data_IF_519374771695
#
_entry.id   IF_519374771695
#
_cell.length_a   1.000
_cell.length_b   1.000
_cell.length_c   1.000
_cell.angle_alpha   90.00
_cell.angle_beta   90.00
_cell.angle_gamma   90.00
#
_symmetry.space_group_name_H-M   'P 1'
#
loop_
_entity.id
_entity.type
_entity.pdbx_description
1 polymer ?
#
# COMPACT_ATOMS: atom_id res chain seq x y z
N UNK A 1 0.45 -23.36 95.96
CA UNK A 1 -0.62 -23.58 96.48
C UNK A 1 -1.49 -23.35 96.44
N UNK A 2 -2.43 -24.72 96.31
CA UNK A 2 -3.60 -25.12 95.92
C UNK A 2 -3.61 -25.17 94.34
N UNK A 3 -4.18 -26.23 93.53
CA UNK A 3 -5.07 -26.73 92.71
C UNK A 3 -6.55 -26.88 92.95
N UNK A 4 -7.15 -26.11 92.01
CA UNK A 4 -8.56 -26.96 91.84
C UNK A 4 -9.02 -27.47 90.53
N UNK A 5 -9.00 -28.73 90.74
CA UNK A 5 -9.75 -30.14 89.82
C UNK A 5 -11.12 -29.67 89.55
N UNK A 6 -11.69 -29.96 88.31
CA UNK A 6 -13.04 -30.71 88.47
C UNK A 6 -13.13 -31.34 87.23
N UNK A 7 -13.50 -32.10 86.93
CA UNK A 7 -13.86 -33.61 85.81
C UNK A 7 -15.01 -33.62 85.33
N UNK A 8 -15.88 -33.92 84.58
CA UNK A 8 -15.74 -35.12 83.24
C UNK A 8 -16.69 -35.09 82.34
N UNK A 9 -16.60 -35.34 81.50
CA UNK A 9 -17.19 -35.80 80.60
C UNK A 9 -17.53 -36.06 78.73
N UNK A 10 -16.74 -37.17 78.39
CA UNK A 10 -16.74 -37.96 77.41
C UNK A 10 -18.38 -38.11 76.57
N UNK A 11 -18.56 -37.74 75.69
CA UNK A 11 -19.37 -38.43 74.65
C UNK A 11 -18.79 -38.41 72.81
N UNK A 12 -18.34 -39.14 72.47
CA UNK A 12 -18.21 -40.13 71.01
C UNK A 12 -19.70 -39.59 70.11
N UNK A 13 -19.63 -38.84 69.01
CA UNK A 13 -19.96 -39.17 67.60
C UNK A 13 -19.39 -39.37 67.02
N UNK A 14 -20.01 -40.79 66.51
CA UNK A 14 -19.39 -41.64 64.90
C UNK A 14 -19.09 -40.51 63.76
N UNK A 15 -18.76 -40.46 63.14
CA UNK A 15 -18.60 -40.01 61.04
C UNK A 15 -19.24 -40.67 60.41
N UNK A 16 -20.20 -41.07 60.54
CA UNK A 16 -20.92 -41.22 58.80
C UNK A 16 -20.59 -40.62 58.15
N UNK A 17 -19.61 -41.50 57.29
CA UNK A 17 -19.19 -41.20 55.61
C UNK A 17 -20.19 -41.44 54.34
N UNK A 18 -21.02 -40.48 54.08
CA UNK A 18 -22.12 -41.37 52.80
C UNK A 18 -20.95 -41.81 52.07
N UNK A 19 -21.32 -43.20 51.57
CA UNK A 19 -21.08 -43.48 50.40
C UNK A 19 -21.78 -42.77 49.33
N UNK A 20 -21.40 -41.93 48.73
CA UNK A 20 -21.30 -41.11 47.49
C UNK A 20 -20.84 -41.86 45.87
N UNK A 21 -21.02 -41.85 45.42
CA UNK A 21 -21.13 -42.76 44.34
C UNK A 21 -19.60 -41.97 43.52
N UNK A 22 -18.41 -43.11 43.47
CA UNK A 22 -17.57 -42.58 42.69
C UNK A 22 -17.83 -42.31 41.05
N UNK A 23 -17.93 -41.17 40.06
CA UNK A 23 -18.51 -40.96 39.34
C UNK A 23 -17.38 -40.04 38.44
N UNK A 24 -16.33 -41.77 38.55
CA UNK A 24 -15.42 -40.70 37.62
C UNK A 24 -15.50 -39.37 36.57
N UNK A 25 -14.77 -38.74 36.40
CA UNK A 25 -15.50 -37.44 35.59
C UNK A 25 -14.99 -38.27 33.91
N UNK A 26 -16.06 -38.44 33.24
CA UNK A 26 -15.93 -38.82 32.25
C UNK A 26 -14.72 -37.66 31.42
N UNK A 27 -13.62 -38.23 30.77
CA UNK A 27 -12.64 -37.97 30.20
C UNK A 27 -13.69 -36.97 29.29
N UNK A 28 -13.46 -35.48 29.69
CA UNK A 28 -13.70 -34.53 28.49
C UNK A 28 -12.39 -35.10 27.76
N UNK A 29 -13.14 -35.68 26.20
CA UNK A 29 -12.32 -35.54 24.90
C UNK A 29 -12.22 -33.86 24.88
N UNK A 30 -11.29 -33.48 25.42
CA UNK A 30 -10.25 -32.33 24.52
C UNK A 30 -10.27 -32.41 23.05
N UNK A 31 -10.91 -31.99 22.47
CA UNK A 31 -11.25 -32.33 21.32
C UNK A 31 -10.84 -30.66 21.55
N UNK A 32 -9.29 -30.83 21.26
CA UNK A 32 -8.07 -29.01 21.55
C UNK A 32 -9.12 -29.01 19.71
N UNK A 33 -9.24 -28.40 19.50
CA UNK A 33 -9.50 -27.65 18.33
C UNK A 33 -8.20 -27.30 17.83
N UNK A 34 -7.39 -27.48 17.57
CA UNK A 34 -5.97 -27.42 17.71
C UNK A 34 -5.71 -26.55 16.19
N UNK A 35 -6.53 -25.57 15.82
CA UNK A 35 -6.05 -24.46 14.77
C UNK A 35 -6.15 -23.44 15.63
N UNK A 36 -4.92 -23.15 16.62
CA UNK A 36 -4.06 -21.92 16.84
C UNK A 36 -4.46 -21.18 16.06
N UNK A 37 -4.66 -19.74 15.87
CA UNK A 37 -4.57 -18.71 14.64
C UNK A 37 -3.63 -18.61 14.54
N UNK A 38 -2.87 -18.72 13.07
CA UNK A 38 -1.76 -18.74 12.40
C UNK A 38 -0.95 -17.84 13.11
N UNK A 39 -1.14 -16.44 13.49
CA UNK A 39 -0.63 -15.39 14.10
C UNK A 39 -0.12 -15.88 15.39
N UNK A 40 -0.93 -16.27 16.05
CA UNK A 40 -0.53 -16.93 17.57
C UNK A 40 0.73 -17.71 17.76
N UNK A 41 0.53 -18.45 16.47
CA UNK A 41 1.56 -19.83 16.19
C UNK A 41 3.06 -19.32 15.82
N UNK A 42 2.86 -17.70 15.15
CA UNK A 42 4.40 -17.53 14.48
C UNK A 42 4.64 -16.35 15.44
N UNK A 43 3.72 -15.95 16.78
CA UNK A 43 3.73 -14.54 17.24
C UNK A 43 4.97 -14.69 18.32
N UNK A 44 5.88 -13.98 18.23
CA UNK A 44 7.17 -13.78 18.84
C UNK A 44 6.47 -12.65 20.17
N UNK A 45 6.99 -12.87 21.63
CA UNK A 45 6.86 -11.54 22.89
C UNK A 45 7.59 -10.43 22.29
N UNK A 46 6.41 -9.82 21.93
CA UNK A 46 6.44 -8.64 21.80
C UNK A 46 7.20 -7.54 22.86
N UNK A 47 6.99 -7.93 24.57
CA UNK A 47 7.42 -7.17 25.58
C UNK A 47 8.92 -7.81 25.50
N UNK A 48 9.28 -8.95 25.41
CA UNK A 48 10.54 -9.09 25.16
C UNK A 48 11.05 -8.50 23.81
N UNK A 49 11.15 -7.81 23.02
CA UNK A 49 11.39 -7.07 21.88
C UNK A 49 11.76 -6.06 22.10
N UNK A 50 10.21 -5.31 22.78
CA UNK A 50 10.63 -4.27 23.82
C UNK A 50 11.75 -3.32 24.26
N UNK A 51 12.01 -4.52 24.98
CA UNK A 51 13.06 -4.59 25.94
C UNK A 51 14.66 -4.26 25.70
N UNK A 52 14.58 -4.59 24.27
CA UNK A 52 16.08 -5.14 23.67
C UNK A 52 16.21 -3.31 22.64
N UNK A 53 14.62 -3.31 22.51
CA UNK A 53 14.70 -1.82 21.57
C UNK A 53 14.66 -0.62 22.48
N UNK A 54 15.07 -0.38 23.92
CA UNK A 54 15.17 0.77 24.34
C UNK A 54 16.38 0.73 24.78
N UNK A 55 17.35 -0.36 24.29
CA UNK A 55 18.35 -0.22 24.88
C UNK A 55 19.53 1.02 23.99
N UNK A 56 20.51 1.48 24.78
CA UNK A 56 21.31 3.00 24.49
C UNK A 56 22.30 2.05 22.93
N UNK A 57 22.08 2.81 22.07
CA UNK A 57 22.99 2.68 20.76
C UNK A 57 24.05 3.67 20.97
N UNK A 58 24.24 4.08 21.92
CA UNK A 58 25.68 4.92 22.47
C UNK A 58 25.78 5.95 21.31
N UNK A 59 26.99 6.73 20.61
CA UNK A 59 27.05 6.98 19.34
C UNK A 59 26.96 6.77 17.67
N UNK A 60 26.26 5.48 18.05
CA UNK A 60 26.06 4.66 16.42
C UNK A 60 24.32 5.48 16.08
N UNK A 61 24.32 4.88 15.05
CA UNK A 61 22.80 5.10 14.43
C UNK A 61 22.59 4.35 13.63
N UNK A 62 21.63 3.63 13.45
CA UNK A 62 20.91 2.91 12.38
C UNK A 62 20.31 3.16 11.57
N UNK A 63 20.62 2.82 10.01
CA UNK A 63 20.09 3.66 8.45
C UNK A 63 19.01 2.37 7.98
N UNK A 64 18.28 2.30 7.80
CA UNK A 64 17.35 1.56 7.23
C UNK A 64 17.32 2.37 5.56
N UNK A 65 18.14 1.09 4.82
CA UNK A 65 17.70 1.34 3.36
C UNK A 65 16.55 0.57 2.79
N UNK A 66 15.75 1.86 2.23
CA UNK A 66 14.85 1.02 1.38
C UNK A 66 14.58 1.71 0.30
N UNK A 67 14.01 0.66 -0.75
CA UNK A 67 14.16 0.45 -2.22
C UNK A 67 13.20 -0.58 -2.95
N UNK A 68 12.55 -0.15 -4.22
CA UNK A 68 11.85 -0.99 -4.81
C UNK A 68 12.28 -2.13 -6.01
N UNK A 69 11.55 -3.43 -5.58
CA UNK A 69 12.05 -4.67 -6.11
C UNK A 69 11.73 -4.50 -7.55
N UNK A 70 12.41 -5.51 -8.45
CA UNK A 70 12.20 -5.74 -9.97
C UNK A 70 10.68 -5.77 -9.98
N UNK A 71 9.92 -6.31 -9.26
CA UNK A 71 8.17 -6.00 -9.92
C UNK A 71 7.67 -4.67 -9.75
N UNK A 72 8.39 -3.59 -9.31
CA UNK A 72 7.96 -2.37 -8.80
C UNK A 72 6.97 -2.40 -8.30
N UNK A 73 6.56 -3.25 -7.65
CA UNK A 73 5.38 -2.99 -6.79
C UNK A 73 5.60 -3.26 -5.20
N UNK A 74 6.53 -3.94 -5.06
CA UNK A 74 7.24 -4.39 -3.62
C UNK A 74 8.76 -3.42 -2.96
N UNK A 75 8.85 -3.22 -1.98
CA UNK A 75 9.23 -2.63 -1.12
C UNK A 75 10.21 -3.55 -0.21
N UNK A 76 11.89 -3.58 -0.48
CA UNK A 76 12.99 -4.00 0.46
C UNK A 76 13.32 -3.20 1.06
N UNK A 77 14.11 -3.63 2.54
CA UNK A 77 15.09 -3.11 3.23
C UNK A 77 15.93 -3.54 3.54
N UNK A 78 16.99 -2.91 3.93
CA UNK A 78 18.24 -3.35 5.16
C UNK A 78 18.95 -2.41 5.94
N UNK A 79 19.44 -2.49 7.12
CA UNK A 79 20.10 -1.94 7.80
C UNK A 79 21.35 -1.85 7.74
N UNK A 80 22.37 -0.59 7.66
CA UNK A 80 23.39 -0.48 8.11
C UNK A 80 23.72 0.42 9.63
N UNK A 81 24.74 0.32 10.04
CA UNK A 81 25.39 1.47 11.04
C UNK A 81 26.03 2.22 10.50
N UNK A 82 26.13 3.51 11.00
CA UNK A 82 26.56 4.68 10.99
C UNK A 82 27.28 5.13 11.77
N UNK A 83 28.01 6.32 11.63
CA UNK A 83 28.88 6.82 13.06
C UNK A 83 28.20 8.07 13.24
N UNK A 84 28.08 8.68 12.40
CA UNK A 84 27.46 10.35 12.77
C UNK A 84 26.00 10.33 12.35
N UNK A 85 25.29 10.69 12.88
CA UNK A 85 23.39 11.27 12.15
C UNK A 85 23.48 11.82 10.73
N UNK A 86 23.14 11.34 10.06
CA UNK A 86 22.97 11.95 8.45
C UNK A 86 21.99 12.85 8.43
N UNK A 87 22.14 14.31 7.96
CA UNK A 87 21.17 15.26 7.91
C UNK A 87 20.32 15.72 6.26
N UNK A 88 21.39 14.79 5.56
CA UNK A 88 20.66 15.29 3.84
C UNK A 88 21.18 13.69 3.30
N UNK A 89 20.30 13.40 2.44
CA UNK A 89 20.70 12.04 1.88
C UNK A 89 22.16 12.41 0.86
N UNK A 90 23.18 12.52 0.67
CA UNK A 90 24.68 13.16 0.14
C UNK A 90 25.36 12.50 1.28
N UNK A 91 24.78 12.97 2.31
CA UNK A 91 25.73 12.13 3.29
C UNK A 91 25.82 10.85 3.67
N UNK A 92 25.03 10.17 3.08
CA UNK A 92 24.69 8.69 3.18
C UNK A 92 26.12 7.82 2.78
N UNK A 93 26.39 7.02 2.35
CA UNK A 93 27.14 6.20 1.29
C UNK A 93 26.29 5.34 0.73
N UNK A 94 26.67 5.76 -0.37
CA UNK A 94 25.79 4.32 -1.61
C UNK A 94 26.43 2.82 -0.63
N UNK A 95 25.74 2.24 -1.79
CA UNK A 95 25.27 0.63 -1.01
C UNK A 95 24.77 -0.23 -2.22
N UNK A 96 25.23 -1.47 -1.85
CA UNK A 96 24.51 -2.35 -2.93
C UNK A 96 23.56 -3.61 -2.56
N UNK A 97 23.20 -4.50 -3.13
CA UNK A 97 22.63 -5.66 -3.14
C UNK A 97 22.37 -6.81 -3.76
N UNK A 98 22.09 -7.74 -3.91
CA UNK A 98 21.74 -9.20 -4.70
C UNK A 98 20.76 -8.57 -5.23
N UNK A 99 21.25 -8.12 -6.32
CA UNK A 99 19.61 -7.80 -7.50
C UNK A 99 19.31 -9.36 -8.11
N UNK A 100 19.79 -10.26 -8.11
CA UNK A 100 19.27 -11.56 -8.35
C UNK A 100 18.04 -12.41 -7.76
N UNK A 101 18.14 -11.78 -6.48
CA UNK A 101 17.28 -12.30 -5.32
C UNK A 101 15.89 -11.09 -4.90
N UNK A 102 15.82 -9.77 -6.06
CA UNK A 102 14.70 -9.19 -6.30
C UNK A 102 14.50 -9.00 -7.82
N UNK A 103 14.73 -9.84 -8.78
CA UNK A 103 14.30 -10.05 -10.52
C UNK A 103 14.85 -8.43 -10.84
N UNK A 104 16.32 -8.28 -10.18
CA UNK A 104 16.58 -6.89 -11.27
C UNK A 104 18.06 -7.39 -11.80
N UNK A 105 18.52 -8.20 -11.34
CA UNK A 105 19.96 -9.00 -12.02
C UNK A 105 19.85 -10.38 -12.83
N UNK A 106 20.39 -10.68 -13.13
CA UNK A 106 20.46 -11.88 -13.81
C UNK A 106 21.94 -12.27 -14.21
N UNK A 107 22.29 -13.93 -13.09
CA UNK A 107 23.15 -14.62 -13.70
C UNK A 107 24.39 -13.94 -12.43
N UNK A 108 25.59 -14.10 -12.74
CA UNK A 108 27.18 -14.01 -11.98
C UNK A 108 27.04 -12.17 -11.70
N UNK A 109 26.73 -11.67 -12.34
CA UNK A 109 27.03 -9.98 -12.08
C UNK A 109 25.86 -9.18 -11.75
N UNK A 110 25.12 -9.33 -10.22
CA UNK A 110 24.07 -9.62 -9.98
C UNK A 110 24.03 -8.15 -8.59
N UNK A 111 25.24 -7.53 -8.90
CA UNK A 111 25.59 -6.37 -7.50
C UNK A 111 24.32 -4.75 -8.37
N UNK A 112 23.26 -4.66 -7.79
CA UNK A 112 22.45 -3.09 -7.86
C UNK A 112 23.00 -2.86 -6.88
N UNK A 113 23.56 -1.38 -7.27
CA UNK A 113 23.50 -0.11 -6.20
C UNK A 113 22.47 0.75 -5.37
N UNK A 114 22.26 1.37 -4.02
CA UNK A 114 21.49 2.02 -3.74
C UNK A 114 22.20 2.91 -3.41
N UNK A 115 21.09 4.29 -4.35
CA UNK A 115 21.85 5.32 -4.09
C UNK A 115 20.73 6.75 -3.28
N UNK A 116 21.25 7.03 -2.01
CA UNK A 116 20.12 7.79 -0.96
C UNK A 116 19.57 8.72 -2.02
N UNK A 117 18.25 8.87 -1.44
CA UNK A 117 17.00 10.78 -2.06
C UNK A 117 16.47 10.87 -1.14
N UNK A 118 16.41 10.70 -0.06
CA UNK A 118 15.18 11.18 0.69
C UNK A 118 15.59 10.60 1.97
N UNK A 119 15.58 11.01 3.33
CA UNK A 119 15.53 11.04 4.26
C UNK A 119 14.80 10.93 5.68
N UNK A 120 14.01 9.79 5.91
CA UNK A 120 12.77 10.03 7.23
C UNK A 120 13.08 10.09 8.36
N UNK A 121 12.57 9.91 9.30
CA UNK A 121 12.98 9.32 10.85
C UNK A 121 12.12 8.30 11.34
N UNK A 122 12.94 7.37 11.79
CA UNK A 122 12.83 5.72 11.93
C UNK A 122 11.51 5.46 13.04
N UNK A 123 10.54 5.85 12.81
CA UNK A 123 9.17 5.54 14.07
C UNK A 123 9.28 4.00 14.54
N UNK A 124 9.76 3.04 14.31
CA UNK A 124 10.30 1.59 14.70
C UNK A 124 11.36 1.50 16.01
N UNK A 125 12.07 2.75 15.69
CA UNK A 125 14.06 2.68 16.09
C UNK A 125 13.73 3.92 17.26
N UNK A 126 13.55 5.16 16.56
CA UNK A 126 13.01 6.19 17.45
C UNK A 126 14.37 7.24 17.59
N UNK A 127 14.43 7.86 17.89
CA UNK A 127 15.92 8.77 18.28
C UNK A 127 16.47 9.34 16.69
N UNK A 128 17.53 8.84 16.62
CA UNK A 128 18.30 9.44 15.39
C UNK A 128 18.81 8.55 14.26
N UNK A 129 17.67 7.59 14.11
CA UNK A 129 17.29 6.12 13.88
C UNK A 129 16.60 6.92 12.50
N UNK A 130 17.03 6.38 11.43
CA UNK A 130 17.15 6.68 9.85
C UNK A 130 16.11 6.10 9.02
N UNK A 131 15.09 6.28 8.53
CA UNK A 131 14.48 5.64 7.34
C UNK A 131 15.07 6.47 5.76
N UNK A 132 16.21 5.42 4.92
CA UNK A 132 16.53 6.07 3.63
C UNK A 132 16.15 5.58 2.20
N UNK A 133 15.54 6.00 1.70
CA UNK A 133 14.99 6.16 0.36
C UNK A 133 15.62 6.11 -0.13
N UNK A 134 16.57 5.21 -1.65
CA UNK A 134 17.02 5.07 -2.55
C UNK A 134 16.42 4.74 -4.03
N UNK A 135 17.01 5.15 -5.13
CA UNK A 135 16.88 5.10 -5.94
C UNK A 135 18.19 3.57 -6.46
N UNK A 136 17.78 2.82 -7.44
CA UNK A 136 18.59 1.84 -7.89
C UNK A 136 19.38 1.98 -9.02
N UNK A 137 20.97 1.83 -9.03
CA UNK A 137 21.80 2.19 -9.84
C UNK A 137 22.16 0.53 -10.64
N UNK A 138 22.70 0.32 -12.14
CA UNK A 138 22.65 -0.84 -12.78
C UNK A 138 24.36 -0.75 -12.36
N UNK A 139 25.45 -2.02 -12.46
CA UNK A 139 26.66 -2.27 -12.27
C UNK A 139 27.56 -1.12 -13.15
N UNK A 140 27.27 0.04 -14.25
CA UNK A 140 27.59 0.86 -14.47
C UNK A 140 27.41 2.21 -13.73
N UNK A 141 26.41 2.19 -12.57
CA UNK A 141 26.31 3.16 -12.16
C UNK A 141 25.10 4.11 -12.35
N UNK A 142 24.64 3.58 -13.75
CA UNK A 142 23.14 4.28 -14.48
C UNK A 142 22.08 3.70 -13.58
N UNK A 143 21.00 4.94 -13.45
CA UNK A 143 19.46 4.07 -13.65
C UNK A 143 19.63 2.68 -13.84
N UNK A 144 18.89 1.98 -12.88
CA UNK A 144 17.91 0.80 -13.52
C UNK A 144 17.04 0.46 -13.99
N UNK A 145 17.00 -0.29 -14.85
CA UNK A 145 15.47 -0.34 -15.90
C UNK A 145 14.29 -0.37 -15.26
N UNK A 146 13.71 -0.59 -13.53
CA UNK A 146 12.97 -0.18 -13.00
C UNK A 146 13.00 0.71 -12.23
N UNK A 147 14.04 1.27 -12.39
CA UNK A 147 14.02 3.11 -11.31
C UNK A 147 13.31 4.25 -12.09
N UNK A 148 11.97 3.63 -12.23
CA UNK A 148 11.32 4.99 -12.43
C UNK A 148 11.51 6.10 -11.84
N UNK A 149 11.83 6.44 -10.84
CA UNK A 149 11.92 7.76 -10.03
C UNK A 149 13.04 8.74 -10.52
N UNK A 150 13.63 8.29 -10.92
CA UNK A 150 14.68 8.94 -12.14
C UNK A 150 14.84 9.77 -13.43
N UNK A 151 13.51 9.17 -13.96
CA UNK A 151 13.03 9.51 -15.03
C UNK A 151 11.89 10.78 -14.86
N UNK A 152 10.89 10.37 -13.40
CA UNK A 152 10.37 11.16 -12.93
C UNK A 152 10.85 12.66 -12.40
N UNK A 153 11.78 12.25 -11.53
CA UNK A 153 12.54 13.59 -11.43
C UNK A 153 12.91 14.69 -12.32
N UNK A 154 13.49 13.71 -13.55
CA UNK A 154 13.90 14.51 -14.49
C UNK A 154 12.69 15.41 -15.02
N UNK A 155 11.19 14.95 -15.31
CA UNK A 155 10.32 15.12 -15.85
C UNK A 155 9.84 16.52 -14.41
N UNK A 156 9.77 16.52 -13.31
CA UNK A 156 9.60 17.63 -12.33
C UNK A 156 10.62 18.15 -12.41
N UNK A 157 11.56 18.34 -12.83
CA UNK A 157 12.58 19.26 -12.87
C UNK A 157 12.38 20.27 -14.32
N UNK A 158 12.18 19.30 -15.31
CA UNK A 158 11.42 19.91 -16.85
C UNK A 158 10.21 21.43 -16.52
N UNK A 159 9.50 20.79 -15.64
CA UNK A 159 8.13 21.41 -15.51
C UNK A 159 8.14 22.27 -14.15
N UNK A 160 9.23 22.39 -13.23
CA UNK A 160 9.49 23.06 -12.13
C UNK A 160 8.36 24.39 -12.16
N UNK A 161 8.41 25.30 -13.12
CA UNK A 161 8.19 26.54 -13.07
C UNK A 161 6.49 26.47 -13.26
N UNK A 162 5.49 25.22 -12.98
CA UNK A 162 3.93 25.01 -13.00
C UNK A 162 3.98 24.70 -11.71
N UNK A 163 4.76 24.62 -10.81
CA UNK A 163 4.77 24.44 -9.43
C UNK A 163 3.86 22.99 -9.02
N UNK A 164 4.04 21.50 -10.10
CA UNK A 164 2.90 20.72 -9.61
C UNK A 164 2.80 20.35 -8.71
N UNK A 165 1.59 20.22 -7.82
CA UNK A 165 1.23 19.83 -6.69
C UNK A 165 0.52 18.49 -6.93
N UNK A 166 0.68 16.91 -5.41
CA UNK A 166 -0.08 16.35 -5.95
C UNK A 166 -0.67 15.68 -4.57
N UNK A 167 -1.65 15.20 -4.49
CA UNK A 167 -2.13 14.75 -3.04
C UNK A 167 -2.91 13.25 -3.55
N UNK A 168 -2.38 11.56 -2.72
CA UNK A 168 -2.67 10.78 -3.57
C UNK A 168 -3.21 10.15 -2.10
N UNK A 169 -4.63 9.36 -2.48
CA UNK A 169 -5.49 8.87 -1.70
C UNK A 169 -5.34 7.13 -2.01
N UNK A 170 -4.39 6.63 -0.96
CA UNK A 170 -3.97 5.11 -0.83
C UNK A 170 -4.63 3.94 -0.32
N UNK A 171 -6.15 4.08 -1.19
CA UNK A 171 -6.25 2.38 -0.53
C UNK A 171 -6.05 1.07 -0.43
N UNK A 172 -6.14 0.74 0.35
CA UNK A 172 -5.71 -0.87 0.95
C UNK A 172 -6.60 -1.70 1.56
N UNK A 173 -6.69 -3.05 1.39
CA UNK A 173 -7.23 -4.09 2.86
C UNK A 173 -6.60 -4.51 3.28
N UNK A 174 -6.81 -4.82 4.64
CA UNK A 174 -6.62 -5.75 5.64
C UNK A 174 -6.47 -7.33 5.42
N UNK A 175 -5.65 -7.86 5.44
CA UNK A 175 -5.93 -9.91 5.30
C UNK A 175 -5.00 -10.16 6.28
N UNK A 176 -5.88 -11.19 6.76
CA UNK A 176 -5.37 -12.25 7.82
C UNK A 176 -4.18 -13.22 6.91
N UNK A 177 -3.29 -13.87 7.45
CA UNK A 177 -1.97 -14.30 7.14
C UNK A 177 -2.37 -15.25 5.99
N UNK A 178 -3.76 -16.00 6.26
CA UNK A 178 -4.46 -16.97 5.20
C UNK A 178 -4.77 -16.61 3.80
N UNK A 179 -4.57 -14.90 3.80
CA UNK A 179 -5.27 -14.00 2.52
C UNK A 179 -6.34 -13.98 2.62
N UNK A 180 -7.64 -14.09 3.33
CA UNK A 180 -8.60 -13.83 3.76
C UNK A 180 -8.80 -12.51 4.51
N UNK A 181 -9.67 -11.25 4.27
CA UNK A 181 -9.65 -10.52 4.23
C UNK A 181 -9.91 -10.51 5.99
N UNK A 182 -9.37 -9.23 7.00
CA UNK A 182 -9.02 -9.20 8.22
C UNK A 182 -10.75 -8.97 8.84
N UNK A 183 -10.78 -10.14 9.94
CA UNK A 183 -12.12 -9.82 10.55
C UNK A 183 -13.30 -10.07 10.03
N UNK A 184 -13.46 -10.50 8.70
CA UNK A 184 -14.04 -11.54 8.24
C UNK A 184 -14.63 -12.85 8.81
N UNK A 185 -15.81 -13.92 8.18
CA UNK A 185 -15.76 -14.53 8.91
C UNK A 185 -15.31 -15.64 7.80
N UNK A 186 -14.46 -16.92 8.42
CA UNK A 186 -13.63 -17.68 7.51
C UNK A 186 -13.97 -18.34 6.59
N UNK A 187 -15.62 -18.67 6.83
CA UNK A 187 -16.12 -19.60 5.70
C UNK A 187 -17.44 -18.89 4.96
N UNK A 188 -16.68 -17.26 5.15
CA UNK A 188 -18.37 -16.56 4.66
C UNK A 188 -17.99 -15.04 4.03
N UNK A 189 -19.14 -14.38 4.55
CA UNK A 189 -19.42 -12.78 4.00
C UNK A 189 -19.80 -11.93 5.15
N UNK A 190 -19.10 -10.97 5.58
CA UNK A 190 -20.23 -10.20 6.18
C UNK A 190 -21.66 -9.40 5.79
N UNK A 191 -22.34 -8.67 6.88
CA UNK A 191 -23.17 -7.99 5.74
C UNK A 191 -23.01 -7.45 4.70
N UNK A 192 -23.59 -7.04 4.11
CA UNK A 192 -23.72 -6.19 2.50
C UNK A 192 -22.79 -4.72 2.65
N UNK A 193 -21.98 -4.24 2.09
CA UNK A 193 -21.73 -2.57 2.04
C UNK A 193 -22.76 -1.78 2.37
N UNK A 194 -22.51 -0.91 3.04
CA UNK A 194 -23.09 0.32 3.74
C UNK A 194 -22.93 0.58 4.49
N UNK A 195 -22.40 -0.18 6.15
CA UNK A 195 -22.38 0.56 7.16
C UNK A 195 -20.98 0.78 7.59
N UNK A 196 -19.84 0.20 6.38
CA UNK A 196 -18.52 0.25 7.21
C UNK A 196 -18.05 1.54 7.03
N UNK A 197 -18.07 2.51 5.79
CA UNK A 197 -17.38 3.78 4.72
C UNK A 197 -17.52 4.41 6.51
N UNK A 198 -16.66 5.20 6.74
CA UNK A 198 -16.09 6.10 7.95
C UNK A 198 -17.45 5.71 9.46
N UNK A 199 -17.20 4.71 9.48
CA UNK A 199 -17.85 3.56 10.62
C UNK A 199 -17.03 3.74 11.88
N UNK A 200 -18.24 3.15 12.88
CA UNK A 200 -17.37 3.49 14.32
C UNK A 200 -18.00 2.28 14.74
N UNK A 201 -17.68 1.36 15.74
CA UNK A 201 -18.34 0.18 16.42
C UNK A 201 -17.58 -0.75 15.99
N UNK A 202 -17.51 -2.03 16.89
CA UNK A 202 -16.75 -3.24 16.75
C UNK A 202 -16.98 -4.06 15.80
N UNK A 203 -18.79 -3.94 15.31
CA UNK A 203 -19.59 -4.97 14.00
C UNK A 203 -19.67 -3.93 12.73
N UNK A 204 -18.34 -2.97 12.97
CA UNK A 204 -18.12 -2.28 11.38
C UNK A 204 -17.09 -1.91 11.20
N UNK A 205 -15.91 -1.97 11.81
CA UNK A 205 -14.53 -1.34 12.03
C UNK A 205 -13.69 -3.03 11.86
N UNK A 206 -12.77 -2.85 11.39
CA UNK A 206 -11.80 -4.31 11.48
C UNK A 206 -10.41 -3.47 11.02
N UNK A 207 -10.00 -3.30 12.18
CA UNK A 207 -8.09 -3.59 12.32
C UNK A 207 -7.93 -1.45 12.54
N UNK A 208 -8.81 -0.72 13.28
CA UNK A 208 -8.35 0.51 13.33
C UNK A 208 -7.25 0.66 14.09
N UNK A 209 -6.54 -0.44 14.75
CA UNK A 209 -5.47 -0.38 15.97
C UNK A 209 -4.04 -0.12 14.65
N UNK A 210 -3.92 -0.72 13.52
CA UNK A 210 -3.08 -0.71 12.57
C UNK A 210 -3.02 0.91 11.69
N UNK A 211 -4.35 1.32 11.73
CA UNK A 211 -4.22 2.54 10.62
C UNK A 211 -4.04 3.50 11.65
N UNK A 212 -4.40 3.67 12.76
CA UNK A 212 -4.07 4.31 13.82
C UNK A 212 -2.15 4.92 14.45
N UNK A 213 -1.64 3.23 14.15
CA UNK A 213 -0.35 2.96 14.45
C UNK A 213 0.67 3.50 13.02
N UNK A 214 -0.26 3.18 12.22
CA UNK A 214 0.41 3.80 10.57
C UNK A 214 0.44 5.46 10.38
N UNK A 215 -0.92 5.93 10.76
CA UNK A 215 -0.66 7.63 11.03
C UNK A 215 0.07 8.25 11.81
N UNK A 216 0.49 7.92 13.29
CA UNK A 216 1.59 8.31 14.31
C UNK A 216 2.85 7.96 13.37
N UNK A 217 2.84 6.79 12.94
CA UNK A 217 4.23 6.44 12.13
C UNK A 217 4.50 7.31 11.07
N UNK A 218 3.95 7.84 10.49
CA UNK A 218 4.02 8.23 9.02
C UNK A 218 3.96 10.24 9.76
N UNK A 219 3.38 10.81 10.76
CA UNK A 219 3.58 11.97 11.12
C UNK A 219 5.41 12.12 12.20
N UNK A 220 5.24 10.84 12.91
CA UNK A 220 6.34 10.64 13.42
C UNK A 220 7.57 10.73 12.34
N UNK A 221 7.97 10.18 11.33
CA UNK A 221 8.73 10.28 10.17
C UNK A 221 9.20 11.71 9.29
N UNK A 222 7.83 12.19 9.48
CA UNK A 222 7.69 13.50 8.48
C UNK A 222 7.49 12.94 7.52
N UNK A 223 6.21 12.37 7.21
CA UNK A 223 5.68 12.04 5.74
C UNK A 223 4.32 13.07 5.96
N UNK A 224 3.85 13.54 4.72
CA UNK A 224 3.05 14.71 4.67
C UNK A 224 1.83 14.07 4.76
N UNK A 225 1.11 12.78 5.63
CA UNK A 225 0.17 12.54 5.88
C UNK A 225 -1.39 13.62 6.55
N UNK A 226 -1.93 13.28 5.26
CA UNK A 226 -3.31 14.84 5.43
C UNK A 226 -4.35 13.85 5.85
N UNK A 227 -4.35 12.92 5.83
CA UNK A 227 -5.73 11.97 6.51
C UNK A 227 -6.14 10.95 6.40
N UNK A 228 -6.95 10.10 6.73
CA UNK A 228 -7.23 8.43 7.18
C UNK A 228 -9.18 8.47 7.27
N UNK A 229 -9.53 7.50 6.41
CA UNK A 229 -10.79 6.74 6.43
C UNK A 229 -10.99 5.64 6.59
N UNK A 230 -11.81 4.83 6.92
CA UNK A 230 -12.63 3.49 6.64
C UNK A 230 -13.12 3.38 5.35
N UNK A 231 -13.06 2.52 4.74
CA UNK A 231 -13.34 2.69 2.86
C UNK A 231 -14.96 1.58 3.08
N UNK A 232 -15.33 1.75 1.98
CA UNK A 232 -16.67 1.14 1.88
C UNK A 232 -16.72 -0.66 2.11
N UNK A 233 -15.82 -1.37 1.99
CA UNK A 233 -15.20 -2.58 1.83
C UNK A 233 -15.16 -3.00 3.68
N UNK A 234 -15.61 -3.82 4.15
CA UNK A 234 -15.14 -4.15 5.31
C UNK A 234 -13.90 -4.48 5.91
N UNK A 235 -12.35 -4.07 6.71
CA UNK A 235 -11.14 -4.49 6.51
C UNK A 235 -10.80 -3.62 5.56
N UNK A 236 -11.39 -2.94 4.33
CA UNK A 236 -10.77 -1.68 3.74
C UNK A 236 -10.58 -0.24 4.22
N UNK A 237 -9.41 0.58 3.80
CA UNK A 237 -9.09 1.90 4.41
C UNK A 237 -8.33 2.79 3.46
N UNK A 238 -8.47 3.67 3.96
CA UNK A 238 -7.71 4.51 3.18
C UNK A 238 -6.30 5.72 3.79
N UNK A 239 -5.39 5.85 3.14
CA UNK A 239 -4.52 7.25 4.16
C UNK A 239 -4.37 8.19 2.99
N UNK A 240 -4.31 9.61 3.40
CA UNK A 240 -3.71 10.63 2.21
C UNK A 240 -2.63 11.30 2.74
N UNK A 241 -1.94 11.23 1.32
CA UNK A 241 -0.73 11.87 1.26
C UNK A 241 -0.39 13.34 0.67
N UNK A 242 -0.25 14.52 1.06
CA UNK A 242 0.12 15.48 -0.02
C UNK A 242 -0.35 16.55 0.59
N UNK A 243 -0.68 18.13 0.49
CA UNK A 243 -0.24 18.02 -1.10
C UNK A 243 1.25 18.07 -0.89
N UNK A 244 1.54 17.57 -1.73
CA UNK A 244 3.07 17.37 -2.13
C UNK A 244 3.71 17.64 -3.57
N UNK A 245 4.91 18.84 -3.76
CA UNK A 245 5.63 18.86 -4.49
C UNK A 245 6.29 17.96 -5.98
N UNK A 246 5.57 17.89 -6.78
CA UNK A 246 6.68 17.53 -7.61
C UNK A 246 7.64 15.86 -7.22
N UNK A 247 8.40 15.74 -7.27
CA UNK A 247 9.45 14.43 -7.00
C UNK A 247 8.63 13.82 -5.79
N UNK A 248 8.71 14.75 -4.51
CA UNK A 248 8.25 14.46 -2.91
C UNK A 248 7.40 13.47 -3.02
N UNK A 249 5.89 13.74 -4.04
CA UNK A 249 4.62 12.88 -3.79
C UNK A 249 5.29 11.49 -3.99
N UNK A 250 6.14 11.08 -5.11
CA UNK A 250 6.63 9.55 -5.33
C UNK A 250 7.49 9.18 -3.85
N UNK A 251 8.20 10.03 -3.40
CA UNK A 251 8.63 9.66 -2.45
C UNK A 251 8.49 9.25 -0.98
N UNK A 252 7.41 10.34 -0.57
CA UNK A 252 6.49 10.38 0.32
C UNK A 252 5.63 9.00 0.56
N UNK A 253 4.80 8.44 -0.66
CA UNK A 253 3.90 7.50 -0.52
C UNK A 253 4.47 6.37 -0.49
N UNK A 254 5.67 6.24 -1.25
CA UNK A 254 6.69 4.71 -0.88
C UNK A 254 6.83 4.61 0.32
N UNK A 255 7.03 6.01 0.96
CA UNK A 255 7.40 5.91 2.52
C UNK A 255 6.39 5.16 3.25
N UNK A 256 5.32 5.62 3.03
CA UNK A 256 3.97 5.71 3.49
C UNK A 256 3.46 4.07 3.71
N UNK A 257 3.88 3.53 2.57
CA UNK A 257 3.50 2.37 1.99
C UNK A 257 4.47 1.38 2.46
N UNK A 258 5.94 1.70 2.79
CA UNK A 258 6.64 1.02 3.76
C UNK A 258 6.30 0.78 5.33
N UNK A 259 5.71 2.17 5.49
CA UNK A 259 5.02 2.11 7.01
C UNK A 259 3.97 1.18 7.41
N UNK A 260 3.27 1.00 6.08
CA UNK A 260 1.89 0.73 6.70
C UNK A 260 2.33 -0.67 6.07
N UNK A 261 3.24 -1.45 5.76
CA UNK A 261 3.48 -2.89 5.51
C UNK A 261 4.38 -3.26 6.73
N UNK A 262 5.26 -2.72 7.48
CA UNK A 262 6.01 -2.65 8.78
C UNK A 262 4.84 -2.64 9.69
N UNK A 263 3.81 -1.64 9.93
CA UNK A 263 3.52 -1.60 10.89
C UNK A 263 2.38 -3.11 10.55
N UNK A 264 1.71 -3.00 9.71
CA UNK A 264 0.78 -4.31 9.24
C UNK A 264 2.04 -5.58 9.91
N UNK A 265 2.61 -6.00 9.60
CA UNK A 265 3.74 -6.82 10.30
C UNK A 265 3.88 -6.82 11.89
N UNK A 266 4.04 -5.72 12.86
CA UNK A 266 3.73 -5.84 14.02
C UNK A 266 2.60 -6.09 14.79
N UNK A 267 1.77 -5.87 13.89
CA UNK A 267 -0.01 -6.53 13.96
C UNK A 267 0.01 -8.07 13.68
N UNK A 268 0.83 -8.28 12.97
CA UNK A 268 0.56 -10.39 12.22
C UNK A 268 -0.59 -10.33 11.34
N UNK A 269 -0.75 -9.20 10.15
CA UNK A 269 -1.90 -8.72 9.21
C UNK A 269 -0.71 -8.74 7.80
N UNK A 270 -1.22 -8.50 6.62
CA UNK A 270 -1.28 -8.20 5.88
C UNK A 270 -1.77 -7.24 5.21
N UNK A 271 -1.38 -6.10 4.83
CA UNK A 271 -1.67 -4.98 4.23
C UNK A 271 -1.56 -5.02 2.44
N UNK A 272 -2.77 -5.58 1.28
CA UNK A 272 -3.03 -5.62 0.16
C UNK A 272 -2.98 -4.10 -0.30
N UNK A 273 -2.14 -4.29 -1.78
CA UNK A 273 -2.80 -3.12 -2.54
C UNK A 273 -3.24 -3.92 -4.02
N UNK A 274 -3.67 -4.87 -4.10
CA UNK A 274 -4.64 -5.16 -4.77
C UNK A 274 -5.43 -4.19 -5.45
N UNK A 275 -5.82 -3.85 -6.79
CA UNK A 275 -7.03 -3.12 -7.06
C UNK A 275 -8.19 -3.79 -6.85
N UNK A 276 -8.36 -5.17 -6.55
CA UNK A 276 -9.67 -5.88 -6.66
C UNK A 276 -9.20 -7.17 -5.78
N UNK A 277 -9.16 -6.86 -4.23
CA UNK A 277 -8.54 -8.11 -3.32
C UNK A 277 -9.77 -8.89 -3.56
N UNK A 278 -11.12 -9.14 -3.74
CA UNK A 278 -12.62 -9.63 -3.27
C UNK A 278 -12.96 -9.21 -4.91
N UNK A 279 -13.00 -10.57 -5.31
CA UNK A 279 -14.19 -10.61 -6.93
C UNK A 279 -15.99 -10.25 -6.35
N UNK A 280 -16.38 -10.02 -7.39
CA UNK A 280 -17.96 -9.50 -6.87
C UNK A 280 -18.30 -8.12 -6.18
N UNK A 281 -19.43 -8.06 -5.47
CA UNK A 281 -20.48 -6.99 -5.08
C UNK A 281 -19.37 -6.29 -4.07
N UNK A 282 -18.02 -6.07 -4.06
CA UNK A 282 -17.65 -5.51 -3.16
C UNK A 282 -16.60 -4.39 -3.64
N UNK A 283 -16.49 -3.36 -3.00
CA UNK A 283 -15.23 -2.56 -3.80
C UNK A 283 -14.02 -2.75 -3.89
N UNK A 284 -13.30 -2.00 -5.16
CA UNK A 284 -11.93 -2.29 -5.28
C UNK A 284 -11.17 -1.11 -4.81
N UNK A 285 -9.67 -1.33 -4.64
CA UNK A 285 -9.40 -0.37 -4.39
C UNK A 285 -8.30 0.74 -5.12
N UNK A 286 -8.49 1.81 -4.94
CA UNK A 286 -7.93 3.13 -5.59
C UNK A 286 -6.78 3.49 -5.40
N UNK A 287 -5.70 4.49 -6.22
CA UNK A 287 -4.95 5.66 -5.92
C UNK A 287 -5.38 6.63 -6.23
N UNK A 288 -6.49 7.21 -6.00
CA UNK A 288 -6.88 8.81 -6.72
C UNK A 288 -5.68 9.57 -6.09
N UNK A 289 -5.63 10.64 -7.44
CA UNK A 289 -4.31 11.18 -7.37
C UNK A 289 -5.10 12.51 -7.94
N UNK A 290 -4.84 13.45 -6.78
CA UNK A 290 -5.02 14.88 -6.67
C UNK A 290 -4.07 16.29 -7.67
N UNK A 291 -4.20 16.60 -8.60
CA UNK A 291 -3.53 17.23 -9.10
C UNK A 291 -3.75 19.01 -9.27
N UNK A 292 -3.06 20.05 -9.18
CA UNK A 292 -2.80 21.11 -9.26
C UNK A 292 -1.40 21.85 -9.76
N UNK A 293 -1.53 22.74 -11.07
CA UNK A 293 -0.51 23.43 -11.15
C UNK A 293 -0.43 24.75 -10.45
N UNK A 294 0.82 25.63 -10.03
CA UNK A 294 0.74 27.11 -9.96
C UNK A 294 -1.10 28.09 -10.55
N UNK A 295 -0.73 28.26 -11.87
CA UNK A 295 -2.01 28.68 -12.44
C UNK A 295 -3.70 28.10 -12.17
N UNK A 296 -3.48 26.83 -12.17
CA UNK A 296 -4.76 26.15 -11.53
C UNK A 296 -5.16 26.16 -10.26
N UNK A 297 -4.28 26.78 -9.49
CA UNK A 297 -4.25 27.42 -7.84
C UNK A 297 -5.13 28.65 -7.46
N UNK A 298 -4.89 29.56 -8.67
CA UNK A 298 -4.74 31.30 -8.41
C UNK A 298 -6.31 31.60 -9.19
N UNK A 299 -7.00 32.57 -8.61
CA UNK A 299 -8.36 33.06 -9.47
C UNK A 299 -8.47 32.88 -10.67
N UNK A 300 -9.67 31.63 -11.60
CA UNK A 300 -10.09 31.60 -13.01
C UNK A 300 -9.07 30.69 -13.49
N UNK A 301 -7.93 29.64 -12.56
CA UNK A 301 -7.35 28.39 -12.57
C UNK A 301 -8.65 27.54 -12.90
N UNK A 302 -9.81 27.56 -13.19
CA UNK A 302 -10.55 26.72 -13.83
C UNK A 302 -10.51 26.52 -14.96
N UNK A 303 -9.91 27.14 -15.79
CA UNK A 303 -10.13 26.90 -17.36
C UNK A 303 -8.76 26.27 -17.73
N UNK A 304 -7.39 26.01 -16.40
CA UNK A 304 -6.27 25.84 -16.67
C UNK A 304 -6.69 23.94 -16.65
N UNK A 305 -7.77 23.69 -15.51
CA UNK A 305 -8.22 22.52 -15.00
C UNK A 305 -8.90 21.90 -16.53
N UNK A 306 -9.62 22.62 -16.60
CA UNK A 306 -10.43 22.14 -18.11
C UNK A 306 -9.54 21.48 -19.43
N UNK A 307 -8.30 23.16 -19.59
CA UNK A 307 -7.28 22.34 -20.48
C UNK A 307 -6.07 21.10 -20.57
N UNK A 308 -6.32 21.12 -19.01
CA UNK A 308 -5.26 19.57 -18.38
C UNK A 308 -5.89 18.56 -18.67
N UNK A 309 -7.51 18.42 -18.40
CA UNK A 309 -8.75 16.93 -18.73
C UNK A 309 -8.74 16.69 -20.19
N UNK A 310 -9.02 17.99 -20.79
CA UNK A 310 -9.06 17.55 -22.11
C UNK A 310 -7.20 16.77 -23.29
N UNK A 311 -6.35 17.71 -22.27
CA UNK A 311 -5.32 16.31 -22.80
C UNK A 311 -5.50 15.36 -22.39
N UNK A 312 -5.74 15.26 -21.16
CA UNK A 312 -5.93 13.94 -20.55
C UNK A 312 -6.50 13.33 -21.28
N UNK A 313 -7.73 13.31 -21.60
CA UNK A 313 -8.34 12.49 -22.76
C UNK A 313 -8.10 12.10 -23.92
N UNK A 314 -7.07 12.67 -24.44
CA UNK A 314 -6.73 12.11 -25.55
C UNK A 314 -5.50 11.37 -25.44
N UNK A 315 -5.01 10.98 -23.87
CA UNK A 315 -3.95 9.86 -23.78
C UNK A 315 -4.10 8.85 -22.63
N UNK A 316 -5.91 8.67 -23.07
CA UNK A 316 -6.50 7.66 -21.96
C UNK A 316 -5.98 6.51 -21.59
N UNK A 317 -5.71 5.95 -23.19
CA UNK A 317 -5.33 4.37 -23.09
C UNK A 317 -3.65 4.82 -22.63
N UNK A 318 -2.67 5.58 -22.91
CA UNK A 318 -1.41 5.52 -22.61
C UNK A 318 -1.65 6.08 -20.95
N UNK A 319 -2.14 6.74 -20.37
CA UNK A 319 -2.52 6.39 -18.65
C UNK A 319 -2.59 5.38 -18.41
N UNK A 320 -3.60 4.82 -18.82
CA UNK A 320 -4.13 3.48 -17.79
C UNK A 320 -2.80 1.79 -17.93
N UNK A 321 -1.96 2.31 -19.22
CA UNK A 321 -0.38 1.14 -18.80
C UNK A 321 0.30 2.05 -18.01
N UNK A 322 0.53 3.51 -17.64
CA UNK A 322 1.15 4.00 -16.51
C UNK A 322 0.20 3.38 -15.10
N UNK A 323 -0.65 2.97 -14.91
CA UNK A 323 -1.29 3.24 -13.63
C UNK A 323 -1.81 2.22 -12.95
N UNK A 324 -0.84 1.22 -13.13
CA UNK A 324 -0.71 -0.27 -12.61
C UNK A 324 0.43 -0.74 -12.83
N UNK A 325 1.58 -1.59 -12.35
CA UNK A 325 2.80 -2.35 -12.67
C UNK A 325 2.72 -3.29 -13.48
N UNK A 326 1.16 -3.56 -14.20
CA UNK A 326 0.93 -4.82 -15.08
C UNK A 326 0.18 -4.33 -16.42
N UNK A 327 0.50 -2.55 -16.54
CA UNK A 327 0.04 -2.17 -17.81
C UNK A 327 -1.22 -1.69 -18.20
N UNK A 328 -2.56 -2.31 -17.06
CA UNK A 328 -3.02 -2.01 -17.17
C UNK A 328 -4.39 -3.37 -16.95
N UNK A 329 -3.63 -4.63 -16.84
CA UNK A 329 -4.37 -5.96 -16.46
C UNK A 329 -4.97 -5.91 -15.04
N UNK A 330 -4.14 -5.71 -13.77
CA UNK A 330 -4.81 -5.43 -12.66
C UNK A 330 -6.00 -4.42 -12.35
N UNK A 331 -5.84 -3.28 -13.03
CA UNK A 331 -7.09 -2.22 -13.14
C UNK A 331 -7.86 -2.69 -13.78
N UNK A 332 -8.19 -3.01 -14.92
CA UNK A 332 -9.27 -4.27 -15.54
C UNK A 332 -10.53 -4.68 -14.61
N UNK A 333 -9.92 -5.28 -13.77
CA UNK A 333 -10.73 -5.97 -12.33
C UNK A 333 -11.59 -5.08 -11.92
N UNK A 334 -10.87 -3.52 -11.37
CA UNK A 334 -11.38 -2.84 -10.74
C UNK A 334 -12.73 -1.83 -11.48
N UNK A 335 -12.18 -1.59 -12.64
CA UNK A 335 -12.45 -0.40 -13.37
C UNK A 335 -13.59 -0.92 -14.57
N UNK A 336 -14.65 -0.89 -13.98
CA UNK A 336 -15.69 -1.89 -14.71
C UNK A 336 -16.74 -0.85 -14.56
N UNK A 337 -16.76 0.37 -14.06
CA UNK A 337 -17.99 1.25 -14.29
C UNK A 337 -18.98 0.86 -13.28
N UNK A 338 -18.75 0.27 -12.50
CA UNK A 338 -19.49 -0.40 -11.23
C UNK A 338 -18.87 0.39 -10.05
N UNK A 339 -19.48 0.16 -8.93
CA UNK A 339 -19.10 0.57 -7.37
C UNK A 339 -17.90 2.03 -7.51
N UNK A 340 -18.39 3.22 -7.57
CA UNK A 340 -18.21 4.21 -7.98
C UNK A 340 -16.85 4.56 -9.00
N UNK A 341 -16.59 3.54 -10.06
CA UNK A 341 -15.80 3.62 -10.79
C UNK A 341 -16.02 3.90 -12.34
N UNK A 342 -14.87 4.34 -12.99
CA UNK A 342 -15.52 4.39 -14.42
C UNK A 342 -14.86 3.21 -15.14
N UNK A 343 -15.36 2.84 -16.27
CA UNK A 343 -15.00 1.77 -17.46
C UNK A 343 -13.68 2.26 -17.75
N UNK A 344 -12.88 1.02 -17.99
CA UNK A 344 -11.16 1.23 -18.26
C UNK A 344 -11.21 1.69 -19.63
N UNK A 345 -12.30 1.22 -20.71
CA UNK A 345 -11.64 1.64 -21.86
C UNK A 345 -12.52 2.79 -22.51
N UNK A 346 -13.42 4.16 -21.27
CA UNK A 346 -14.06 5.09 -21.47
C UNK A 346 -13.32 6.10 -20.78
N UNK A 347 -12.88 7.45 -21.28
CA UNK A 347 -12.71 8.63 -20.50
C UNK A 347 -13.76 9.45 -20.39
N UNK A 348 -13.98 9.54 -19.16
CA UNK A 348 -14.81 10.82 -18.92
C UNK A 348 -14.77 12.03 -17.74
N UNK A 349 -15.07 12.72 -17.29
CA UNK A 349 -14.77 13.84 -16.50
C UNK A 349 -16.77 14.05 -15.64
N UNK A 350 -16.23 14.52 -14.62
CA UNK A 350 -17.69 15.27 -13.91
C UNK A 350 -17.57 16.15 -12.84
N UNK A 351 -18.65 17.01 -12.61
CA UNK A 351 -18.31 17.55 -11.16
C UNK A 351 -19.11 16.89 -9.98
N UNK A 352 -18.46 16.52 -8.68
CA UNK A 352 -18.35 15.83 -7.73
C UNK A 352 -19.20 14.68 -8.81
N UNK A 353 -18.86 14.13 -9.39
CA UNK A 353 -19.30 12.57 -10.32
C UNK A 353 -18.46 11.77 -9.66
N UNK A 354 -18.47 10.67 -9.09
CA UNK A 354 -16.96 9.75 -7.96
C UNK A 354 -17.24 8.46 -9.58
N UNK A 355 -18.29 8.54 -10.22
CA UNK A 355 -17.73 7.28 -11.68
C UNK A 355 -17.39 7.66 -12.51
N UNK A 356 -16.67 8.90 -12.95
CA UNK A 356 -15.91 9.82 -13.84
C UNK A 356 -14.61 9.20 -13.51
N UNK A 357 -14.09 9.42 -14.98
CA UNK A 357 -12.44 8.66 -15.00
C UNK A 357 -11.67 9.94 -13.92
N UNK A 358 -12.15 11.32 -14.27
CA UNK A 358 -11.99 12.33 -13.57
C UNK A 358 -12.87 13.20 -12.76
N UNK A 359 -12.51 13.30 -11.55
CA UNK A 359 -13.42 14.42 -10.68
C UNK A 359 -13.14 15.61 -10.86
N UNK A 360 -14.01 16.98 -10.96
CA UNK A 360 -13.62 18.31 -10.33
C UNK A 360 -14.60 18.26 -9.01
N UNK A 361 -13.86 18.15 -7.57
CA UNK A 361 -14.65 18.70 -6.57
C UNK A 361 -15.96 20.13 -6.66
N UNK A 362 -16.58 19.69 -6.14
CA UNK A 362 -17.69 20.82 -6.32
C UNK A 362 -16.67 22.04 -5.38
N UNK A 363 -16.49 22.13 -4.49
CA UNK A 363 -15.99 23.54 -4.00
C UNK A 363 -14.77 24.03 -5.06
N UNK A 364 -14.28 23.05 -6.04
CA UNK A 364 -13.41 23.86 -7.30
C UNK A 364 -13.88 24.52 -8.17
N UNK A 365 -14.83 24.17 -8.76
CA UNK A 365 -16.22 24.38 -9.43
C UNK A 365 -16.93 26.37 -8.15
N UNK A 366 -17.05 25.73 -7.69
CA UNK A 366 -17.96 27.37 -7.10
C UNK A 366 -16.75 28.16 -6.79
N UNK A 367 -15.68 27.94 -6.52
CA UNK A 367 -14.66 28.71 -6.26
C UNK A 367 -13.86 29.77 -7.75
N UNK A 368 -13.75 28.64 -8.72
CA UNK A 368 -13.51 28.66 -10.00
C UNK A 368 -12.09 28.30 -10.07
N UNK A 369 -11.27 28.28 -9.38
CA UNK A 369 -10.07 27.41 -9.11
C UNK A 369 -9.45 26.33 -7.97
N UNK A 370 -8.51 25.56 -7.94
CA UNK A 370 -8.05 24.45 -6.90
C UNK A 370 -7.55 23.48 -8.25
N UNK A 371 -8.18 22.17 -7.61
CA UNK A 371 -7.21 21.08 -8.22
C UNK A 371 -8.57 19.85 -8.98
N UNK A 372 -8.18 19.07 -9.90
CA UNK A 372 -9.14 17.72 -10.04
C UNK A 372 -8.26 16.88 -9.58
N UNK A 373 -9.54 15.78 -9.56
CA UNK A 373 -9.07 14.41 -9.35
C UNK A 373 -9.07 13.58 -10.70
N UNK A 374 -7.62 12.56 -10.74
CA UNK A 374 -7.94 11.54 -11.48
C UNK A 374 -8.39 10.16 -10.49
N UNK A 375 -9.37 9.45 -11.02
CA UNK A 375 -10.09 8.48 -10.23
C UNK A 375 -9.32 6.72 -10.86
N UNK A 376 -8.65 6.77 -11.84
CA UNK A 376 -8.38 5.48 -13.11
C UNK A 376 -6.71 5.06 -11.78
N UNK A 377 -5.68 5.72 -11.23
CA UNK A 377 -4.89 5.07 -10.76
C UNK A 377 -5.11 3.51 -9.84
N UNK A 378 -4.98 2.98 -9.99
CA UNK A 378 -4.66 1.51 -9.20
C UNK A 378 -4.40 1.69 -7.89
N UNK A 379 -4.89 1.47 -7.29
CA UNK A 379 -4.07 0.95 -5.44
C UNK A 379 -2.47 0.76 -5.63
N UNK A 380 -2.26 -0.20 -6.44
CA UNK A 380 -0.48 -0.85 -6.30
C UNK A 380 0.06 0.03 -7.61
N UNK A 381 -0.38 0.80 -7.88
CA UNK A 381 0.26 1.79 -8.86
C UNK A 381 1.59 2.39 -8.53
N UNK A 382 2.66 2.59 -9.16
CA UNK A 382 4.10 3.51 -9.26
C UNK A 382 3.62 5.12 -9.21
N UNK A 383 4.05 5.50 -7.87
CA UNK A 383 3.71 7.41 -8.19
C UNK A 383 4.41 7.94 -8.85
N UNK A 384 5.66 7.07 -8.80
CA UNK A 384 6.78 7.77 -9.83
C UNK A 384 6.25 8.27 -11.44
N UNK A 385 5.62 6.68 -11.38
CA UNK A 385 5.21 6.64 -13.15
C UNK A 385 3.76 7.38 -13.16
N UNK A 386 2.76 7.38 -12.18
CA UNK A 386 1.71 8.12 -12.56
C UNK A 386 1.58 9.63 -12.41
N UNK A 387 2.37 10.26 -11.29
CA UNK A 387 3.22 12.04 -11.65
C UNK A 387 3.67 12.02 -12.88
N UNK A 388 4.77 11.06 -13.46
CA UNK A 388 5.37 11.67 -14.48
C UNK A 388 4.29 11.55 -15.63
N UNK A 389 3.09 10.81 -15.87
CA UNK A 389 2.63 10.65 -17.04
C UNK A 389 1.58 11.75 -16.99
N UNK A 390 1.26 12.17 -15.36
CA UNK A 390 0.41 13.63 -15.65
C UNK A 390 1.20 14.78 -16.36
N UNK A 391 2.65 14.69 -15.19
CA UNK A 391 2.93 16.35 -15.92
C UNK A 391 3.13 16.09 -17.62
N UNK A 392 3.82 15.23 -17.94
CA UNK A 392 3.83 14.77 -19.30
C UNK A 392 3.20 14.98 -20.17
N UNK A 393 1.85 14.81 -19.73
CA UNK A 393 0.54 15.02 -20.79
C UNK A 393 -0.15 16.53 -20.38
N UNK A 394 0.34 17.00 -19.35
CA UNK A 394 -0.63 18.66 -18.87
C UNK A 394 0.27 19.48 -19.35
N UNK A 395 1.68 19.57 -18.83
CA UNK A 395 2.73 20.30 -18.37
C UNK A 395 3.49 20.54 -19.72
N UNK A 396 4.20 19.39 -20.43
CA UNK A 396 4.97 19.14 -21.26
C UNK A 396 4.74 18.87 -22.61
N UNK A 397 3.65 19.33 -23.09
CA UNK A 397 2.71 18.72 -24.15
C UNK A 397 3.12 17.51 -25.29
N UNK A 398 3.73 16.42 -24.16
CA UNK A 398 4.82 14.86 -24.46
C UNK A 398 3.04 14.53 -25.98
N UNK A 399 3.88 14.68 -27.35
CA UNK A 399 2.47 14.14 -27.97
C UNK A 399 2.24 12.95 -27.65
N UNK A 400 3.00 11.64 -27.21
CA UNK A 400 2.51 10.21 -26.34
C UNK A 400 3.59 10.05 -25.68
N UNK A 401 2.92 9.20 -24.15
CA UNK A 401 3.84 8.42 -23.49
C UNK A 401 3.70 7.01 -24.24
N UNK A 402 4.99 6.44 -23.57
CA UNK A 402 5.45 5.02 -24.28
C UNK A 402 5.24 3.60 -24.19
N UNK A 403 3.68 3.90 -23.40
CA UNK A 403 3.24 2.61 -23.43
C UNK A 403 1.80 2.99 -23.84
N UNK A 404 0.98 2.13 -24.36
CA UNK A 404 -0.26 2.17 -24.17
C UNK A 404 -1.57 0.50 -24.08
N UNK A 405 -2.27 1.27 -23.27
CA UNK A 405 -3.34 0.19 -23.07
C UNK A 405 -3.76 -1.02 -24.18
N UNK A 406 -3.60 -2.44 -23.92
CA UNK A 406 -4.85 -2.70 -24.43
C UNK A 406 -5.63 -3.65 -24.00
N UNK A 407 -6.99 -4.27 -24.24
CA UNK A 407 -7.90 -4.80 -23.70
C UNK A 407 -7.41 -6.17 -23.46
N UNK A 408 -7.50 -7.01 -22.40
CA UNK A 408 -7.32 -8.47 -23.03
C UNK A 408 -8.14 -9.20 -23.77
N UNK A 409 -9.33 -8.67 -23.94
CA UNK A 409 -10.15 -9.42 -25.05
C UNK A 409 -9.56 -9.02 -26.38
N UNK A 410 -9.47 -8.45 -26.74
CA UNK A 410 -8.33 -7.68 -28.29
C UNK A 410 -6.92 -8.14 -28.24
N UNK A 411 -6.74 -8.58 -27.25
CA UNK A 411 -5.02 -9.17 -26.80
C UNK A 411 -5.65 -10.48 -27.24
N UNK A 412 -6.57 -11.23 -26.83
CA UNK A 412 -7.30 -12.78 -27.64
C UNK A 412 -7.02 -13.10 -29.07
N UNK A 413 -8.21 -12.09 -28.97
CA UNK A 413 -8.44 -12.08 -30.61
C UNK A 413 -7.42 -11.74 -31.55
N UNK A 414 -5.97 -11.02 -31.37
CA UNK A 414 -4.85 -11.29 -32.05
C UNK A 414 -4.17 -11.89 -32.12
N UNK A 415 -4.32 -13.07 -31.06
CA UNK A 415 -3.42 -14.05 -30.94
C UNK A 415 -4.45 -15.31 -31.72
N UNK A 416 -5.34 -15.10 -31.49
CA UNK A 416 -6.18 -15.79 -32.72
C UNK A 416 -6.07 -15.91 -33.82
N UNK A 417 -5.98 -14.53 -34.44
CA UNK A 417 -5.33 -14.03 -35.55
C UNK A 417 -4.31 -14.47 -36.33
N UNK A 418 -3.21 -14.39 -35.50
CA UNK A 418 -2.01 -14.49 -35.72
C UNK A 418 -1.38 -16.16 -35.39
N UNK A 419 -2.31 -16.36 -34.64
CA UNK A 419 -2.44 -18.43 -35.12
C UNK A 419 -2.89 -18.85 -35.83
N UNK A 420 -4.02 -18.25 -36.43
CA UNK A 420 -4.97 -18.43 -37.54
C UNK A 420 -4.33 -18.20 -39.06
N UNK A 421 -3.63 -17.11 -38.76
CA UNK A 421 -2.18 -16.97 -40.34
C UNK A 421 -1.17 -17.57 -39.98
N UNK A 422 -0.54 -18.54 -39.30
CA UNK A 422 0.33 -19.25 -38.95
C UNK A 422 -0.32 -20.81 -39.44
N UNK A 423 -1.20 -20.94 -38.93
CA UNK A 423 -1.81 -22.35 -39.77
C UNK A 423 -1.64 -22.39 -41.52
N UNK A 424 -2.01 -21.71 -41.37
CA UNK A 424 -2.45 -20.63 -43.08
C UNK A 424 -1.31 -20.87 -43.69
N UNK A 425 -0.24 -20.80 -43.22
CA UNK A 425 1.43 -20.37 -43.69
C UNK A 425 1.91 -22.22 -43.75
N UNK A 426 1.69 -22.61 -43.23
CA UNK A 426 2.10 -23.69 -42.73
C UNK A 426 1.33 -24.63 -44.00
N UNK A 427 -0.30 -24.98 -43.65
CA UNK A 427 -0.60 -25.52 -44.62
C UNK A 427 -0.40 -25.09 -46.57
N UNK A 428 0.06 -24.11 -46.82
CA UNK A 428 0.32 -24.07 -47.86
C UNK A 428 2.22 -23.92 -48.49
N UNK A 429 2.90 -24.42 -47.16
CA UNK A 429 4.34 -24.80 -47.66
C UNK A 429 4.26 -26.70 -47.16
N UNK A 430 2.91 -27.51 -46.88
CA UNK A 430 3.09 -28.66 -46.64
C UNK A 430 2.22 -29.23 -48.63
N UNK A 431 1.85 -28.41 -49.16
CA UNK A 431 1.03 -28.63 -50.52
C UNK A 431 1.96 -28.25 -51.31
N UNK A 432 3.71 -27.98 -51.72
CA UNK A 432 4.36 -28.48 -52.83
C UNK A 432 5.68 -28.82 -52.25
#
# INVERSE_FOLDING_TARGET
MFALVLTFALAGSTIIVPKGSQVLPKSRSLTMDMSLNLREQFSTDKVIATNFNQLDSGDKVLAEYIWIDGSGEFLRSKTRTLFKEPTNPDELPIWNFDGSSTKQAEGADSDVFLKPVAIYRDPFRLGKHKLVLCETLDNKMQPHKTNYRRRCAQVMEAAKDEHPWFGMEQEYTLLDVDGHPFGWPKNGFPGPQGPYYCGVGANKVYGRDVVEAHYRACLYAGVNISGTNAEVMPGQWEFQVGPSEGIEMGDQLWIARFLLHRVAEEFGVIATLDPKPIQGDWNGAGCHTNVSTEKMRKPGGYQEIIAAIEKLSQAHAEHIAYYDPTGGKDNERRLTGLHETASISEFSYGVASRCSSIRIPRQTQVDGYGYYEDRRPSSNCDPYCVTEAIIRTTCLDVKKLSRSYTPQDAEKLRKMINDLQKNKIEEHDEQK
#
